data_IF_346277165747
#
_entry.id   IF_346277165747
#
_cell.length_a   1.000
_cell.length_b   1.000
_cell.length_c   1.000
_cell.angle_alpha   90.00
_cell.angle_beta   90.00
_cell.angle_gamma   90.00
#
_symmetry.space_group_name_H-M   'P 1'
#
loop_
_entity.id
_entity.type
_entity.pdbx_description
1 polymer ?
#
# COMPACT_ATOMS: atom_id res chain seq x y z
N UNK A 1 4.14 -20.55 -4.87
CA UNK A 1 2.99 -19.60 -5.28
C UNK A 1 3.38 -18.50 -3.75
N UNK A 2 3.49 -17.30 -3.89
CA UNK A 2 3.95 -16.50 -2.72
C UNK A 2 2.38 -15.79 -2.53
N UNK A 3 2.36 -16.14 -1.06
CA UNK A 3 0.72 -15.54 -0.17
C UNK A 3 1.30 -14.38 0.85
N UNK A 4 -0.09 -13.84 1.01
CA UNK A 4 -0.21 -12.62 1.91
C UNK A 4 -1.44 -13.24 3.25
N UNK A 5 -1.27 -13.67 4.37
CA UNK A 5 -2.75 -13.29 5.39
C UNK A 5 -2.42 -11.48 5.95
N UNK A 6 -4.04 -10.88 6.11
CA UNK A 6 -3.88 -9.97 6.99
C UNK A 6 -4.95 -10.46 7.55
N UNK A 7 -4.80 -10.09 9.02
CA UNK A 7 -5.65 -10.20 9.98
C UNK A 7 -6.05 -9.02 10.74
N UNK A 8 -7.21 -8.66 10.77
CA UNK A 8 -7.73 -7.24 11.67
C UNK A 8 -8.04 -8.14 13.01
N UNK A 9 -8.52 -6.91 13.80
CA UNK A 9 -8.14 -7.45 15.31
C UNK A 9 -9.80 -7.41 15.64
N UNK A 10 -10.77 -7.34 14.78
CA UNK A 10 -12.22 -7.23 14.44
C UNK A 10 -12.48 -8.59 13.72
N UNK A 11 -11.46 -9.39 13.70
CA UNK A 11 -11.74 -10.38 13.03
C UNK A 11 -11.90 -10.42 11.04
N UNK A 12 -11.79 -9.63 10.64
CA UNK A 12 -11.82 -9.23 9.32
C UNK A 12 -10.12 -9.87 9.19
N UNK A 13 -10.05 -10.89 7.91
CA UNK A 13 -9.30 -11.20 7.33
C UNK A 13 -9.07 -11.33 5.83
N UNK A 14 -8.13 -11.68 5.21
CA UNK A 14 -7.92 -11.56 4.00
C UNK A 14 -6.71 -12.99 3.58
N UNK A 15 -7.16 -13.54 2.36
CA UNK A 15 -6.01 -14.41 1.82
C UNK A 15 -4.95 -13.32 0.06
N UNK A 16 -4.15 -13.38 0.20
CA UNK A 16 -4.13 -12.80 -1.20
C UNK A 16 -2.96 -13.77 -1.81
N UNK A 17 -2.94 -13.93 -3.16
CA UNK A 17 -2.66 -14.40 -3.89
C UNK A 17 -1.85 -13.63 -4.58
N UNK A 18 -0.38 -13.91 -5.44
CA UNK A 18 0.42 -12.81 -5.85
C UNK A 18 0.73 -13.73 -7.70
N UNK A 19 0.69 -13.03 -8.55
CA UNK A 19 0.84 -13.32 -10.09
C UNK A 19 2.17 -12.89 -10.96
N UNK A 20 2.95 -13.11 -10.67
CA UNK A 20 4.29 -12.60 -11.47
C UNK A 20 4.77 -12.54 -13.31
N UNK A 21 5.32 -11.41 -13.80
CA UNK A 21 5.55 -11.76 -15.07
C UNK A 21 6.95 -12.69 -15.30
N UNK A 22 7.00 -12.71 -16.31
CA UNK A 22 8.75 -13.39 -16.58
C UNK A 22 9.63 -13.00 -16.27
N UNK A 23 9.44 -11.37 -15.67
CA UNK A 23 10.77 -10.82 -15.26
C UNK A 23 10.68 -10.56 -13.51
N UNK A 24 9.76 -11.54 -12.88
CA UNK A 24 9.49 -11.20 -11.77
C UNK A 24 8.99 -10.18 -10.80
N UNK A 25 8.19 -9.42 -11.98
CA UNK A 25 7.09 -8.24 -11.81
C UNK A 25 5.94 -8.89 -11.06
N UNK A 26 5.08 -8.00 -10.26
CA UNK A 26 4.05 -8.77 -9.37
C UNK A 26 2.97 -8.14 -10.49
N UNK A 27 2.48 -8.53 -11.31
CA UNK A 27 1.37 -8.04 -12.44
C UNK A 27 -0.14 -7.91 -12.09
N UNK A 28 -0.47 -9.52 -11.13
CA UNK A 28 -1.58 -9.23 -10.48
C UNK A 28 -1.90 -10.20 -9.16
N UNK A 29 -2.57 -9.70 -8.15
CA UNK A 29 -3.27 -10.63 -6.82
C UNK A 29 -5.11 -11.11 -7.11
N UNK A 30 -4.64 -11.89 -6.28
CA UNK A 30 -6.54 -12.36 -6.32
C UNK A 30 -6.60 -11.92 -4.38
N UNK A 31 -7.75 -11.68 -4.02
CA UNK A 31 -7.60 -11.39 -2.35
C UNK A 31 -9.01 -11.93 -2.42
N UNK A 32 -8.73 -12.88 -1.06
CA UNK A 32 -10.08 -13.44 -0.71
C UNK A 32 -10.30 -13.12 0.24
N UNK A 33 -11.79 -12.29 1.42
CA UNK A 33 -12.28 -11.31 2.47
C UNK A 33 -12.82 -13.08 3.19
N UNK A 34 -12.96 -12.68 4.50
CA UNK A 34 -13.52 -13.86 5.49
C UNK A 34 -15.30 -13.56 5.26
N UNK A 35 -15.41 -12.44 4.59
CA UNK A 35 -17.19 -12.42 4.43
C UNK A 35 -17.43 -13.15 3.13
N UNK A 36 -16.50 -13.98 2.66
CA UNK A 36 -16.92 -14.53 1.13
C UNK A 36 -16.63 -13.68 -0.07
N UNK A 37 -16.41 -12.48 -0.26
CA UNK A 37 -16.14 -11.45 -0.84
C UNK A 37 -14.32 -11.98 -1.81
N UNK A 38 -14.88 -11.50 -2.89
CA UNK A 38 -12.97 -11.44 -3.62
C UNK A 38 -12.76 -9.65 -4.53
N UNK A 39 -11.52 -9.66 -3.98
CA UNK A 39 -10.90 -9.10 -5.37
C UNK A 39 -10.06 -9.14 -6.08
N UNK A 40 -9.75 -8.14 -7.47
CA UNK A 40 -8.74 -8.69 -8.63
C UNK A 40 -8.29 -7.71 -8.20
N UNK A 41 -6.60 -7.34 -8.10
CA UNK A 41 -5.71 -5.35 -8.31
C UNK A 41 -4.74 -6.28 -9.48
N UNK A 42 -5.07 -5.04 -10.63
CA UNK A 42 -4.27 -5.06 -11.32
C UNK A 42 -2.94 -4.05 -10.74
N UNK A 43 -1.69 -4.24 -11.35
CA UNK A 43 -0.70 -3.68 -11.02
C UNK A 43 0.28 -3.15 -12.16
N UNK A 44 0.11 -1.92 -12.56
CA UNK A 44 1.17 -1.24 -13.58
C UNK A 44 2.32 -0.45 -13.39
N UNK A 45 3.15 -0.27 -14.52
CA UNK A 45 4.82 -0.24 -14.40
C UNK A 45 5.19 1.00 -15.26
N UNK A 46 5.91 1.62 -14.85
CA UNK A 46 6.76 2.44 -15.63
C UNK A 46 8.16 1.36 -16.33
N UNK A 47 8.25 1.79 -17.00
CA UNK A 47 9.13 0.89 -18.24
C UNK A 47 11.09 0.84 -16.83
N UNK A 48 11.24 1.44 -15.90
CA UNK A 48 12.14 1.86 -15.17
C UNK A 48 11.55 0.61 -13.78
N UNK A 49 10.20 -0.13 -14.07
CA UNK A 49 9.51 -1.03 -13.18
C UNK A 49 9.18 -0.47 -11.73
N UNK A 50 8.91 1.05 -11.67
CA UNK A 50 8.32 1.63 -10.76
C UNK A 50 6.59 1.25 -10.12
N UNK A 51 6.65 1.08 -9.69
CA UNK A 51 4.35 1.52 -9.56
C UNK A 51 4.46 2.67 -10.05
N UNK A 52 3.62 2.39 -11.25
CA UNK A 52 2.65 3.56 -11.81
C UNK A 52 1.66 3.80 -11.01
N UNK A 53 0.90 2.20 -10.71
CA UNK A 53 -0.76 2.47 -10.44
C UNK A 53 -0.73 0.84 -10.06
N UNK A 54 -2.54 1.14 -9.22
CA UNK A 54 -2.93 -0.36 -8.86
C UNK A 54 -4.38 0.14 -9.40
N UNK A 55 -5.29 -0.89 -9.49
CA UNK A 55 -6.60 -0.87 -9.78
C UNK A 55 -6.90 -1.80 -9.19
N UNK A 56 -7.90 -2.07 -8.15
CA UNK A 56 -8.69 -3.16 -7.12
C UNK A 56 -10.01 -3.20 -7.62
N UNK A 57 -10.48 -4.12 -8.39
CA UNK A 57 -12.01 -4.53 -8.25
C UNK A 57 -12.30 -5.56 -7.15
N UNK A 58 -13.89 -5.01 -6.48
CA UNK A 58 -13.96 -6.51 -5.75
C UNK A 58 -15.11 -6.40 -6.16
N UNK A 59 -15.84 -7.93 -5.81
CA UNK A 59 -16.69 -8.96 -6.50
C UNK A 59 -18.48 -8.23 -6.31
N UNK A 60 -18.54 -7.39 -5.88
CA UNK A 60 -19.45 -6.69 -5.44
C UNK A 60 -19.58 -5.14 -6.56
N UNK A 61 -18.54 -4.96 -7.54
CA UNK A 61 -18.84 -4.03 -8.00
C UNK A 61 -17.69 -2.63 -7.66
N UNK A 62 -17.56 -2.75 -6.50
CA UNK A 62 -16.49 -1.84 -5.88
C UNK A 62 -14.74 -1.41 -6.67
N UNK A 63 -14.95 -0.13 -7.04
CA UNK A 63 -13.49 -0.15 -8.02
C UNK A 63 -12.47 0.88 -6.71
N UNK A 64 -11.38 0.62 -6.60
CA UNK A 64 -10.74 1.01 -6.32
C UNK A 64 -9.15 1.52 -6.85
N UNK A 65 -8.52 2.89 -6.79
CA UNK A 65 -7.81 3.43 -7.76
C UNK A 65 -6.63 3.78 -6.96
N UNK A 66 -5.11 3.15 -7.03
CA UNK A 66 -3.93 4.00 -6.43
C UNK A 66 -2.95 5.00 -7.62
N UNK A 67 -2.52 5.98 -7.47
CA UNK A 67 -1.60 5.93 -8.60
C UNK A 67 -0.40 6.90 -7.81
N UNK A 68 0.96 6.62 -8.44
CA UNK A 68 2.45 6.80 -7.74
C UNK A 68 3.29 8.00 -8.34
N UNK A 69 4.15 8.82 -7.98
CA UNK A 69 4.83 9.83 -8.71
C UNK A 69 6.01 9.60 -7.83
N UNK A 70 7.12 10.03 -8.56
CA UNK A 70 8.76 9.79 -8.38
C UNK A 70 9.44 10.84 -8.42
N UNK A 71 10.55 11.18 -8.26
CA UNK A 71 11.31 12.44 -8.47
C UNK A 71 12.50 11.94 -9.17
N UNK A 72 13.84 12.97 -9.93
CA UNK A 72 14.18 12.28 -10.86
C UNK A 72 14.83 11.21 -10.55
N UNK A 73 15.59 11.26 -9.00
CA UNK A 73 16.52 10.79 -8.05
C UNK A 73 15.56 9.02 -8.09
N UNK A 74 14.57 9.09 -8.05
CA UNK A 74 13.26 8.36 -7.86
C UNK A 74 12.98 7.47 -7.09
N UNK A 75 12.41 8.74 -5.75
CA UNK A 75 11.79 8.07 -4.77
C UNK A 75 10.93 8.60 -4.82
N UNK A 76 9.78 7.80 -3.86
CA UNK A 76 8.70 8.16 -4.49
C UNK A 76 7.72 9.45 -3.75
N UNK A 77 7.84 10.03 -4.34
CA UNK A 77 7.30 11.89 -3.39
C UNK A 77 5.92 12.12 -3.53
N UNK A 78 4.78 11.06 -4.22
CA UNK A 78 3.17 11.40 -4.25
C UNK A 78 2.53 10.03 -4.60
N UNK A 79 1.72 9.66 -3.52
CA UNK A 79 0.74 9.29 -3.67
C UNK A 79 -0.71 9.48 -3.54
N UNK A 80 -1.52 8.96 -4.86
CA UNK A 80 -2.64 9.66 -4.87
C UNK A 80 -3.59 7.90 -5.06
N UNK A 81 -5.03 8.17 -3.82
CA UNK A 81 -5.83 7.17 -3.79
C UNK A 81 -7.23 7.63 -3.87
N UNK A 82 -7.61 7.09 -4.93
CA UNK A 82 -9.23 7.32 -5.04
C UNK A 82 -9.54 5.77 -4.63
N UNK A 83 -10.60 5.88 -3.49
CA UNK A 83 -10.84 4.77 -3.07
C UNK A 83 -10.19 3.80 -1.91
N UNK A 84 -8.97 3.83 -1.85
CA UNK A 84 -8.25 2.93 -1.48
C UNK A 84 -8.30 1.58 -0.66
N UNK A 85 -8.56 0.38 -0.66
CA UNK A 85 -9.02 -0.51 -0.06
C UNK A 85 -10.60 -0.39 0.62
N UNK A 86 -11.43 0.65 -0.59
CA UNK A 86 -12.57 0.90 -0.30
C UNK A 86 -12.89 1.83 0.89
N UNK A 87 -12.09 2.66 1.39
CA UNK A 87 -12.65 3.45 3.06
C UNK A 87 -11.56 5.04 2.66
N UNK A 88 -10.37 5.30 1.72
CA UNK A 88 -9.43 6.18 2.07
C UNK A 88 -9.14 6.68 0.88
N UNK A 89 -9.69 8.47 0.65
CA UNK A 89 -9.42 9.11 -0.44
C UNK A 89 -8.84 9.92 -0.58
N UNK A 90 -7.54 10.48 -0.97
CA UNK A 90 -6.71 11.74 -0.56
C UNK A 90 -5.26 11.60 -1.37
N UNK A 91 -4.37 12.57 -1.30
CA UNK A 91 -3.03 12.37 -1.63
C UNK A 91 -1.98 12.00 -0.49
N UNK A 92 -0.95 11.44 -0.39
CA UNK A 92 0.26 11.62 0.33
C UNK A 92 1.57 12.01 -0.43
N UNK A 93 1.78 12.93 0.37
CA UNK A 93 3.42 13.37 0.22
C UNK A 93 4.11 12.40 0.76
N UNK A 94 5.59 11.80 0.54
CA UNK A 94 6.39 11.38 1.35
C UNK A 94 7.56 11.94 1.49
N UNK A 95 8.38 12.11 3.19
CA UNK A 95 9.17 12.71 3.08
C UNK A 95 10.39 11.70 3.37
N UNK A 96 11.83 11.96 2.87
CA UNK A 96 12.96 11.48 3.61
C UNK A 96 13.81 12.04 3.99
N UNK A 97 15.14 11.32 4.64
CA UNK A 97 15.64 11.87 5.53
C UNK A 97 17.20 12.01 4.08
N UNK A 98 18.28 12.90 4.36
CA UNK A 98 19.59 13.35 3.68
C UNK A 98 20.00 11.75 3.12
N UNK A 99 19.77 10.17 3.60
CA UNK A 99 20.08 8.98 3.41
C UNK A 99 19.16 8.46 2.47
N UNK A 100 18.27 9.05 1.99
CA UNK A 100 16.76 9.29 1.30
C UNK A 100 16.36 7.59 2.02
N UNK A 101 16.42 7.51 2.91
CA UNK A 101 15.42 6.74 4.14
C UNK A 101 14.05 7.10 4.35
N UNK A 102 13.10 6.46 3.80
CA UNK A 102 11.57 6.98 3.84
C UNK A 102 11.32 6.90 5.66
N UNK A 103 10.92 8.33 5.84
CA UNK A 103 10.51 8.91 7.44
C UNK A 103 9.37 8.94 7.61
N UNK A 104 9.01 9.50 6.86
CA UNK A 104 7.16 10.21 7.03
C UNK A 104 6.61 10.46 5.99
N UNK A 105 4.94 10.08 5.86
CA UNK A 105 4.18 10.67 4.87
C UNK A 105 3.03 11.69 5.50
N UNK A 106 2.51 13.13 4.53
CA UNK A 106 1.43 13.59 5.46
C UNK A 106 0.23 13.27 4.01
N UNK A 107 -0.61 12.59 4.46
CA UNK A 107 -2.16 12.18 4.12
C UNK A 107 -3.23 13.53 4.00
N UNK A 108 -3.16 14.34 2.92
CA UNK A 108 -4.79 14.80 2.63
C UNK A 108 -5.85 14.61 1.95
N UNK A 109 -6.85 14.01 2.94
CA UNK A 109 -7.85 13.31 2.45
C UNK A 109 -9.00 14.29 2.11
N UNK A 110 -10.32 13.49 1.59
CA UNK A 110 -11.53 14.22 1.65
C UNK A 110 -11.89 14.82 2.81
N UNK A 111 -12.98 15.86 2.64
CA UNK A 111 -13.27 16.80 4.35
C UNK A 111 -12.39 16.66 4.56
N UNK A 112 -11.08 17.52 4.74
CA UNK A 112 -9.35 17.88 5.43
C UNK A 112 -9.45 17.32 6.20
N UNK A 113 -9.68 15.86 5.94
CA UNK A 113 -8.72 14.42 6.74
C UNK A 113 -7.45 14.52 6.60
N UNK A 114 -6.66 14.82 7.50
CA UNK A 114 -5.29 14.83 7.81
C UNK A 114 -4.86 13.56 8.06
N UNK A 115 -4.09 13.02 8.13
CA UNK A 115 -3.23 12.13 8.86
C UNK A 115 -1.36 12.32 8.75
N UNK A 116 -0.90 12.10 9.65
CA UNK A 116 1.05 12.07 9.67
C UNK A 116 1.27 10.34 9.57
N UNK A 117 1.76 10.03 8.49
CA UNK A 117 2.28 8.19 8.46
C UNK A 117 3.70 8.36 8.99
N UNK A 118 4.14 7.70 9.82
CA UNK A 118 5.53 7.44 9.99
C UNK A 118 5.81 5.72 9.97
N UNK A 119 6.36 6.11 9.54
CA UNK A 119 7.35 4.93 8.54
C UNK A 119 8.28 3.81 9.57
N UNK A 120 8.88 2.96 9.78
CA UNK A 120 9.88 2.64 10.48
C UNK A 120 10.51 1.04 9.42
N UNK A 121 11.78 1.31 9.89
CA UNK A 121 12.72 0.33 8.62
C UNK A 121 13.54 -0.66 9.22
N UNK A 122 13.61 -1.98 8.95
CA UNK A 122 14.99 -2.70 9.51
C UNK A 122 16.01 -2.32 8.79
N UNK A 123 17.36 -2.90 9.25
CA UNK A 123 18.69 -2.99 9.29
C UNK A 123 19.08 -3.34 7.34
N UNK A 124 18.01 -3.74 6.63
CA UNK A 124 17.72 -3.61 5.09
C UNK A 124 17.32 -2.68 4.58
N UNK A 125 16.60 -1.87 5.59
CA UNK A 125 15.58 -0.77 4.82
C UNK A 125 14.78 -0.90 4.61
N UNK A 126 13.81 -2.10 4.89
CA UNK A 126 12.92 -2.32 4.16
C UNK A 126 11.55 -2.16 5.47
N UNK A 127 10.38 -1.69 5.12
CA UNK A 127 9.70 -1.11 6.06
C UNK A 127 9.37 -1.82 6.95
N UNK A 128 9.11 -2.43 8.38
CA UNK A 128 8.85 -3.45 9.09
C UNK A 128 6.99 -2.81 9.80
N UNK A 129 7.04 -1.27 9.87
CA UNK A 129 6.20 -0.55 10.29
C UNK A 129 5.67 0.44 9.84
N UNK A 130 4.28 0.95 9.73
CA UNK A 130 3.55 1.71 9.23
C UNK A 130 2.57 2.08 10.24
N UNK A 131 2.64 3.51 10.70
CA UNK A 131 2.02 4.34 11.63
C UNK A 131 1.22 5.10 11.15
N UNK A 132 -0.23 4.77 10.84
CA UNK A 132 -1.06 6.27 10.95
C UNK A 132 -1.79 7.10 11.75
N UNK A 133 -1.28 8.57 12.32
CA UNK A 133 -1.92 9.40 13.21
C UNK A 133 -3.11 10.38 12.55
N UNK A 134 -3.99 10.27 12.80
CA UNK A 134 -5.29 11.37 11.79
C UNK A 134 -5.60 12.05 12.97
N UNK A 135 -6.15 13.07 12.26
CA UNK A 135 -6.36 14.43 13.02
C UNK A 135 -7.61 14.52 13.80
N UNK A 136 -8.23 13.19 13.64
CA UNK A 136 -9.63 12.88 14.57
C UNK A 136 -8.76 11.76 15.77
N UNK A 137 -7.80 12.05 15.87
CA UNK A 137 -7.10 11.13 17.21
C UNK A 137 -7.32 9.59 16.79
N UNK A 138 -7.47 9.22 16.07
CA UNK A 138 -7.80 7.69 15.41
C UNK A 138 -6.91 7.80 15.12
N UNK A 139 -5.76 6.26 15.30
CA UNK A 139 -4.69 5.61 14.77
C UNK A 139 -4.94 4.30 14.16
N UNK A 140 -3.85 4.11 13.24
CA UNK A 140 -4.04 2.50 12.27
C UNK A 140 -2.39 2.19 12.53
N UNK A 141 -1.79 1.30 12.90
CA UNK A 141 -0.85 0.28 12.75
C UNK A 141 -0.87 -0.80 11.91
N UNK A 142 0.22 -0.84 10.92
CA UNK A 142 0.54 -1.84 10.13
C UNK A 142 2.02 -2.16 10.41
N UNK A 143 2.32 -3.84 10.63
CA UNK A 143 3.07 -4.56 11.32
C UNK A 143 3.42 -5.43 9.48
N UNK A 144 4.72 -5.86 9.46
CA UNK A 144 5.27 -6.13 8.45
C UNK A 144 6.32 -7.31 8.55
N UNK A 145 6.22 -8.64 8.79
CA UNK A 145 6.85 -9.48 8.89
C UNK A 145 7.52 -9.94 7.23
N UNK A 146 8.77 -10.28 6.96
CA UNK A 146 9.39 -10.73 5.92
C UNK A 146 10.00 -12.08 5.95
N UNK A 147 9.79 -13.56 5.17
CA UNK A 147 10.02 -14.43 5.08
C UNK A 147 11.60 -14.00 4.58
N UNK A 148 12.52 -14.55 5.61
CA UNK A 148 14.09 -14.65 5.17
C UNK A 148 13.85 -15.69 4.02
N UNK A 149 14.70 -15.27 3.23
CA UNK A 149 15.51 -16.00 1.95
C UNK A 149 16.05 -17.00 2.73
N UNK A 150 15.92 -18.43 2.49
CA UNK A 150 17.31 -19.62 2.73
C UNK A 150 17.75 -19.48 1.46
#
# INVERSE_FOLDING_TARGET
MRKKIFRRSDGLSTETHYLYDHKNRLIKSYRQYSSGLSAICDYDYFENRKLKQKILKRSDGALSRETYQYDERGLLISANYDNMDFWLTGEIHFVYDKNDLLQNGYYKGKNSKKAVITFSNDINKNVIRIHWDFSDSKTQTYIFDYEKIR
#
